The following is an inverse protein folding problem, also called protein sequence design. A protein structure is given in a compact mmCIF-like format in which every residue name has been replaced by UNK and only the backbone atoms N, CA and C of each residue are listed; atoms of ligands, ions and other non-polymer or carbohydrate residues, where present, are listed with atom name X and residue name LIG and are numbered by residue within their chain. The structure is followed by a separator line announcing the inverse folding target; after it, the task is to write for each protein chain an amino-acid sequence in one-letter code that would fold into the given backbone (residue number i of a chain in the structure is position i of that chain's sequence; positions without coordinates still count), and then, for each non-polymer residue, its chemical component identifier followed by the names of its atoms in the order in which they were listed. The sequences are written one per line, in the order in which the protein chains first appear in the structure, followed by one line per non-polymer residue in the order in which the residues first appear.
data_IF_487582453929
#
_entry.id   IF_487582453929
#
_cell.length_a   1.000
_cell.length_b   1.000
_cell.length_c   1.000
_cell.angle_alpha   90.00
_cell.angle_beta   90.00
_cell.angle_gamma   90.00
#
_symmetry.space_group_name_H-M   'P 1'
#
loop_
_entity.id
_entity.type
_entity.pdbx_description
1 polymer ?
#
# COMPACT_ATOMS: atom_id res chain seq x y z
N UNK A 1 2.32 3.94 -47.52
CA UNK A 1 1.48 3.61 -45.89
C UNK A 1 0.37 4.62 -46.02
N UNK A 2 -1.04 3.90 -45.23
CA UNK A 2 -1.86 4.71 -44.99
C UNK A 2 -1.69 6.06 -43.94
N UNK A 3 -1.98 7.22 -44.30
CA UNK A 3 -2.29 7.80 -43.43
C UNK A 3 -3.09 7.71 -41.96
N UNK A 4 -2.72 7.73 -40.83
CA UNK A 4 -3.98 7.50 -39.61
C UNK A 4 -5.35 8.63 -39.71
N UNK A 5 -4.89 9.95 -40.51
CA UNK A 5 -6.02 10.98 -41.07
C UNK A 5 -7.20 9.78 -41.99
N UNK A 6 -6.24 9.15 -42.95
CA UNK A 6 -7.07 8.84 -43.71
C UNK A 6 -7.88 7.26 -43.82
N UNK A 7 -7.66 6.60 -42.36
CA UNK A 7 -8.38 6.00 -41.87
C UNK A 7 -9.46 6.15 -41.30
N UNK A 8 -9.27 7.94 -40.27
CA UNK A 8 -10.15 8.01 -39.64
C UNK A 8 -11.08 8.46 -40.64
N UNK A 9 -10.93 9.44 -41.53
CA UNK A 9 -11.74 9.58 -42.23
C UNK A 9 -12.59 8.59 -43.20
N UNK A 10 -12.16 7.62 -43.25
CA UNK A 10 -13.06 6.48 -44.05
C UNK A 10 -13.86 6.09 -43.11
N UNK A 11 -13.66 5.67 -41.82
CA UNK A 11 -14.51 5.17 -40.85
C UNK A 11 -15.53 6.40 -40.38
N UNK A 12 -15.09 7.52 -40.33
CA UNK A 12 -16.13 8.78 -40.28
C UNK A 12 -17.19 8.64 -41.33
N UNK A 13 -16.88 8.58 -42.51
CA UNK A 13 -17.92 8.41 -43.80
C UNK A 13 -18.93 7.26 -43.88
N UNK A 14 -18.11 5.88 -43.43
CA UNK A 14 -18.28 5.08 -43.59
C UNK A 14 -19.88 5.06 -42.48
N UNK A 15 -19.46 5.62 -41.36
CA UNK A 15 -20.19 5.67 -40.27
C UNK A 15 -21.68 6.32 -40.14
N UNK A 16 -21.39 7.65 -41.04
CA UNK A 16 -22.43 8.27 -41.35
C UNK A 16 -23.28 8.29 -42.85
N UNK A 17 -22.59 7.62 -43.39
CA UNK A 17 -23.52 7.40 -44.67
C UNK A 17 -23.86 6.22 -45.21
N UNK A 18 -23.04 5.13 -44.69
CA UNK A 18 -23.20 3.46 -44.97
C UNK A 18 -24.89 2.77 -43.99
N UNK A 19 -24.33 3.51 -42.53
CA UNK A 19 -25.20 2.74 -41.41
C UNK A 19 -26.42 3.08 -41.51
N UNK A 20 -27.30 2.69 -41.44
CA UNK A 20 -28.67 3.50 -40.76
C UNK A 20 -28.51 4.46 -40.06
N UNK A 21 -29.93 5.54 -39.45
CA UNK A 21 -30.09 5.89 -38.15
C UNK A 21 -30.27 5.29 -36.94
N UNK A 22 -31.24 4.57 -37.49
CA UNK A 22 -31.30 3.86 -35.73
C UNK A 22 -30.02 2.63 -35.26
N UNK A 23 -29.27 2.05 -36.66
CA UNK A 23 -27.96 1.79 -36.00
C UNK A 23 -26.97 2.13 -35.28
N UNK A 24 -26.71 3.48 -35.98
CA UNK A 24 -25.75 4.45 -35.48
C UNK A 24 -26.35 4.90 -34.20
N UNK A 25 -27.63 5.45 -33.80
CA UNK A 25 -28.35 5.15 -31.94
C UNK A 25 -28.25 3.83 -31.27
N UNK A 26 -28.30 3.00 -31.81
CA UNK A 26 -27.66 1.72 -31.27
C UNK A 26 -26.33 1.34 -30.62
N UNK A 27 -25.81 2.08 -31.82
CA UNK A 27 -23.71 1.44 -31.98
C UNK A 27 -23.26 2.76 -31.04
N UNK A 28 -23.99 3.63 -30.87
CA UNK A 28 -23.65 4.87 -30.07
C UNK A 28 -24.06 4.19 -28.13
N UNK A 29 -25.20 4.05 -28.12
CA UNK A 29 -25.70 3.77 -26.92
C UNK A 29 -24.98 2.74 -26.17
N UNK A 30 -24.73 1.63 -27.03
CA UNK A 30 -23.58 0.21 -26.70
C UNK A 30 -22.28 0.98 -26.25
N UNK A 31 -21.76 1.64 -27.23
CA UNK A 31 -20.34 2.10 -26.75
C UNK A 31 -20.32 3.54 -25.53
N UNK A 32 -21.63 4.26 -25.72
CA UNK A 32 -21.79 4.95 -24.19
C UNK A 32 -21.87 3.57 -22.84
N UNK A 33 -22.64 2.60 -22.80
CA UNK A 33 -23.28 2.27 -21.76
C UNK A 33 -21.59 1.15 -21.16
N UNK A 34 -20.58 0.73 -22.59
CA UNK A 34 -19.66 0.13 -22.15
C UNK A 34 -18.90 0.81 -21.79
N UNK A 35 -18.56 1.94 -21.93
CA UNK A 35 -17.73 2.91 -21.42
C UNK A 35 -18.38 3.02 -19.87
N UNK A 36 -19.12 3.36 -19.88
CA UNK A 36 -19.83 3.07 -18.26
C UNK A 36 -19.28 2.43 -18.03
N UNK A 37 -19.71 1.03 -17.80
CA UNK A 37 -19.26 -0.18 -17.53
C UNK A 37 -17.85 -0.60 -17.29
N UNK A 38 -17.11 0.24 -18.25
CA UNK A 38 -15.32 0.05 -17.93
C UNK A 38 -15.18 1.26 -16.80
N UNK A 39 -15.47 2.07 -16.73
CA UNK A 39 -15.53 3.18 -15.98
C UNK A 39 -15.54 2.97 -14.36
N UNK A 40 -16.93 2.42 -13.86
CA UNK A 40 -17.44 1.75 -13.10
C UNK A 40 -16.64 0.23 -12.91
N UNK A 41 -16.29 -0.72 -13.85
CA UNK A 41 -15.26 -1.36 -13.25
C UNK A 41 -14.11 -1.23 -12.95
N UNK A 42 -13.71 -0.24 -13.45
CA UNK A 42 -12.14 0.78 -12.71
C UNK A 42 -12.27 1.12 -11.67
N UNK A 43 -13.31 1.62 -11.32
CA UNK A 43 -13.67 2.26 -10.12
C UNK A 43 -13.26 1.38 -9.17
N UNK A 44 -14.23 -0.07 -8.74
CA UNK A 44 -14.50 -0.46 -8.05
C UNK A 44 -13.67 -1.23 -7.86
N UNK A 45 -12.47 -1.66 -9.24
CA UNK A 45 -11.34 -3.24 -8.78
C UNK A 45 -10.14 -1.71 -8.03
N UNK A 46 -10.35 -0.27 -8.17
CA UNK A 46 -9.34 0.42 -7.49
C UNK A 46 -9.75 0.71 -6.25
N UNK A 47 -10.87 0.68 -6.08
CA UNK A 47 -11.57 0.74 -4.29
C UNK A 47 -11.44 -0.62 -4.05
N UNK A 48 -11.44 -1.53 -4.51
CA UNK A 48 -11.17 -2.56 -3.47
C UNK A 48 -9.45 -3.00 -3.30
N UNK A 49 -8.88 -2.55 -4.20
CA UNK A 49 -6.75 -2.81 -4.03
C UNK A 49 -6.32 -1.53 -3.15
N UNK A 50 -7.10 -0.20 -3.12
CA UNK A 50 -6.77 0.94 -1.77
C UNK A 50 -8.00 0.13 -0.72
N UNK A 51 -8.46 0.09 -0.75
CA UNK A 51 -9.65 0.20 0.68
C UNK A 51 -9.66 -0.94 1.66
N UNK A 52 -9.85 -2.55 0.79
CA UNK A 52 -9.94 -3.60 1.81
C UNK A 52 -8.49 -4.46 1.60
N UNK A 53 -8.63 -4.32 3.21
CA UNK A 53 -7.27 -5.09 3.34
C UNK A 53 -6.96 -6.54 3.12
N UNK A 54 -8.19 -7.30 2.80
CA UNK A 54 -7.74 -8.47 2.03
C UNK A 54 -7.59 -8.29 0.68
N UNK A 55 -7.00 -7.39 0.16
CA UNK A 55 -6.92 -7.12 -1.72
C UNK A 55 -5.43 -7.72 -1.45
N UNK A 56 -4.61 -7.84 -0.49
CA UNK A 56 -3.10 -7.70 -0.55
C UNK A 56 -3.14 -9.46 -0.56
N UNK A 57 -3.94 -9.95 0.25
CA UNK A 57 -4.13 -11.79 0.18
C UNK A 57 -4.56 -12.40 -1.01
N UNK A 58 -5.07 -11.74 -1.74
CA UNK A 58 -5.06 -12.09 -3.20
C UNK A 58 -3.97 -12.79 -4.18
N UNK A 59 -2.71 -11.82 -3.80
CA UNK A 59 -1.87 -12.58 -4.20
C UNK A 59 -0.71 -13.12 -3.42
N UNK A 60 -0.43 -14.56 -3.69
CA UNK A 60 0.45 -15.80 -3.13
C UNK A 60 1.71 -15.18 -2.67
N UNK A 61 2.52 -14.48 -3.81
CA UNK A 61 3.34 -13.96 -3.47
C UNK A 61 3.60 -12.62 -1.81
N UNK A 62 2.11 -12.65 -1.35
CA UNK A 62 2.21 -12.05 0.08
C UNK A 62 2.10 -12.94 0.95
N UNK A 63 1.92 -13.31 0.71
CA UNK A 63 1.25 -14.63 2.05
C UNK A 63 1.79 -14.80 3.01
N UNK A 64 3.45 -14.54 3.32
CA UNK A 64 4.15 -14.31 4.59
C UNK A 64 3.83 -13.18 4.98
N UNK A 65 3.54 -12.22 4.32
CA UNK A 65 3.69 -10.73 5.20
C UNK A 65 2.18 -10.94 5.90
N UNK A 66 1.57 -11.31 4.47
CA UNK A 66 -0.23 -11.36 5.16
C UNK A 66 -0.45 -11.99 6.63
N UNK A 67 0.50 -13.37 6.67
CA UNK A 67 0.14 -14.10 7.62
C UNK A 67 0.91 -13.03 8.93
N UNK A 68 2.11 -12.91 9.24
CA UNK A 68 2.42 -11.87 9.94
C UNK A 68 1.53 -10.66 10.69
N UNK A 69 0.99 -9.84 9.44
CA UNK A 69 -0.11 -8.70 9.56
C UNK A 69 -1.11 -9.35 10.25
N UNK A 70 -2.19 -10.34 9.67
CA UNK A 70 -2.88 -10.99 10.37
C UNK A 70 -2.92 -11.34 11.75
N UNK A 71 -1.53 -11.34 12.36
CA UNK A 71 -1.42 -11.68 13.59
C UNK A 71 -0.69 -10.50 14.45
N UNK A 72 -0.89 -9.31 13.65
CA UNK A 72 -0.07 -8.24 14.45
C UNK A 72 -0.84 -7.22 14.76
N UNK A 73 -0.65 -6.24 16.15
CA UNK A 73 -1.22 -5.66 16.54
C UNK A 73 -2.29 -4.43 15.46
N UNK A 74 -1.88 -4.76 14.64
CA UNK A 74 -2.13 -3.73 13.11
C UNK A 74 -2.90 -4.17 12.19
N UNK A 75 -3.62 -5.79 12.88
CA UNK A 75 -4.29 -6.24 11.83
C UNK A 75 -5.66 -5.81 11.11
N UNK A 76 -6.00 -4.71 12.36
CA UNK A 76 -6.87 -3.89 11.20
C UNK A 76 -6.89 -2.59 10.34
N UNK A 77 -5.10 -2.85 10.04
CA UNK A 77 -5.11 -1.10 9.67
C UNK A 77 -4.42 -1.73 7.91
N UNK A 78 -5.43 -1.02 7.37
CA UNK A 78 -4.96 -0.94 6.05
C UNK A 78 -3.45 -1.17 5.58
N UNK A 79 -3.23 -2.00 4.59
CA UNK A 79 -1.86 -2.14 4.21
C UNK A 79 -1.44 -0.49 3.70
N UNK A 80 -2.15 -0.27 2.59
CA UNK A 80 -1.89 1.08 2.21
C UNK A 80 -1.89 1.98 2.99
N UNK A 81 -2.26 2.35 3.99
CA UNK A 81 -1.90 3.62 5.44
C UNK A 81 -0.14 3.42 5.95
N UNK A 82 0.64 2.52 5.59
CA UNK A 82 1.53 2.28 5.66
C UNK A 82 2.43 1.88 4.49
N UNK A 83 2.36 0.79 3.56
CA UNK A 83 2.81 0.85 2.32
C UNK A 83 2.30 1.67 1.33
N UNK A 84 2.94 2.85 1.14
CA UNK A 84 2.18 3.75 -0.09
C UNK A 84 3.04 3.69 -1.73
N UNK A 85 2.63 2.96 -2.83
CA UNK A 85 2.65 2.94 -3.82
C UNK A 85 2.40 4.05 -5.15
N UNK A 86 2.49 4.45 -6.03
CA UNK A 86 2.13 5.34 -6.47
C UNK A 86 1.18 3.73 -8.06
N UNK A 87 0.19 4.63 -8.48
CA UNK A 87 -0.33 4.09 -9.22
C UNK A 87 0.01 3.24 -10.55
N UNK A 88 1.10 4.12 -10.98
CA UNK A 88 1.94 3.54 -11.71
C UNK A 88 2.85 2.26 -11.58
N UNK A 89 3.56 2.09 -10.00
CA UNK A 89 3.92 1.12 -9.94
C UNK A 89 3.23 -0.42 -9.24
N UNK A 90 1.90 0.02 -8.73
CA UNK A 90 0.90 -1.22 -8.37
C UNK A 90 0.33 -1.51 -10.20
N UNK A 91 0.06 -0.83 -10.94
CA UNK A 91 -0.75 -1.21 -12.64
C UNK A 91 1.38 -2.38 -12.59
N UNK A 92 2.45 -1.35 -12.64
CA UNK A 92 3.22 -2.42 -12.83
C UNK A 92 3.42 -3.71 -12.13
N UNK A 93 3.31 -3.75 -11.08
CA UNK A 93 2.76 -4.96 -10.12
C UNK A 93 2.33 -6.11 -10.81
N UNK A 94 1.02 -5.44 -11.27
CA UNK A 94 -0.24 -6.60 -11.49
C UNK A 94 0.38 -6.80 -13.02
N UNK A 95 0.74 -6.31 -13.49
CA UNK A 95 1.04 -6.97 -14.70
C UNK A 95 2.64 -8.20 -14.81
N UNK A 96 3.25 -7.40 -13.88
CA UNK A 96 4.19 -8.34 -13.97
C UNK A 96 3.67 -9.88 -13.63
N UNK A 97 3.19 -9.28 -12.48
CA UNK A 97 2.28 -10.57 -11.88
C UNK A 97 1.72 -11.37 -13.35
N UNK A 98 0.41 -10.62 -13.61
CA UNK A 98 -0.50 -11.24 -14.08
C UNK A 98 -0.29 -11.87 -15.78
N UNK A 99 0.70 -11.12 -16.19
CA UNK A 99 1.27 -11.23 -17.91
C UNK A 99 2.67 -11.88 -17.75
N UNK A 100 3.35 -11.80 -16.65
CA UNK A 100 4.82 -11.89 -16.80
C UNK A 100 5.01 -13.08 -15.88
N UNK A 101 4.59 -13.66 -15.38
CA UNK A 101 4.46 -14.70 -14.32
C UNK A 101 5.35 -14.62 -13.04
N UNK A 102 5.63 -13.38 -12.70
CA UNK A 102 6.87 -13.23 -11.95
C UNK A 102 6.06 -13.85 -10.45
N UNK A 103 6.19 -14.76 -10.23
CA UNK A 103 5.68 -15.67 -8.57
C UNK A 103 6.67 -15.35 -7.80
N UNK A 104 7.28 -13.99 -7.59
CA UNK A 104 8.36 -13.60 -6.63
C UNK A 104 8.60 -11.94 -6.07
N UNK A 105 8.13 -11.42 -4.99
CA UNK A 105 8.32 -9.95 -4.85
C UNK A 105 9.91 -10.11 -5.01
N UNK A 106 10.51 -9.44 -5.86
CA UNK A 106 11.74 -8.64 -5.41
C UNK A 106 11.79 -8.15 -4.67
N UNK A 107 12.81 -8.17 -3.76
CA UNK A 107 12.57 -7.41 -2.62
C UNK A 107 13.67 -6.53 -3.24
N UNK A 108 12.75 -5.33 -4.07
CA UNK A 108 13.39 -3.82 -4.05
C UNK A 108 13.55 -3.43 -3.34
N UNK A 109 15.04 -3.01 -3.70
CA UNK A 109 16.23 -2.28 -3.18
C UNK A 109 16.14 -2.44 -1.42
N UNK A 110 16.13 -3.58 -0.98
CA UNK A 110 16.73 -4.08 0.02
C UNK A 110 15.37 -4.08 1.11
N UNK A 111 15.20 -3.20 2.55
CA UNK A 111 14.55 -2.71 3.43
C UNK A 111 13.48 -2.18 3.10
N UNK A 112 12.59 -2.44 3.37
CA UNK A 112 10.72 -1.56 3.07
C UNK A 112 10.85 -1.00 4.01
N UNK A 113 11.48 0.81 4.29
CA UNK A 113 11.18 1.41 5.36
C UNK A 113 10.06 2.04 5.23
N UNK A 114 9.08 2.03 6.02
CA UNK A 114 8.33 2.72 7.01
C UNK A 114 8.30 4.14 7.10
N UNK A 115 8.20 4.87 6.81
CA UNK A 115 8.96 6.53 7.43
C UNK A 115 8.54 6.46 8.56
N UNK A 116 8.82 6.95 9.80
CA UNK A 116 8.69 7.61 11.49
C UNK A 116 7.01 8.44 11.03
N UNK A 117 7.15 9.36 9.96
CA UNK A 117 5.82 10.48 9.97
C UNK A 117 5.12 9.57 9.78
N UNK A 118 4.50 8.24 8.95
CA UNK A 118 3.76 7.40 9.08
C UNK A 118 2.94 6.63 10.48
N UNK A 119 4.04 6.40 10.84
CA UNK A 119 3.21 6.13 12.76
C UNK A 119 2.88 7.27 13.37
N UNK A 120 3.80 8.19 13.68
CA UNK A 120 3.43 9.45 14.25
C UNK A 120 1.94 9.85 13.58
N UNK A 121 1.34 9.98 12.50
CA UNK A 121 0.28 10.15 12.48
C UNK A 121 -1.18 9.32 13.22
N UNK A 122 -0.56 8.76 13.99
CA UNK A 122 -1.48 8.16 15.07
C UNK A 122 -0.80 7.59 16.18
N UNK A 123 0.58 7.76 16.31
CA UNK A 123 0.88 7.53 17.67
C UNK A 123 1.35 8.67 18.28
N UNK A 124 1.49 10.13 17.60
CA UNK A 124 1.86 11.29 18.36
C UNK A 124 0.26 11.92 18.82
N UNK A 125 0.24 11.83 20.08
CA UNK A 125 -0.78 12.22 21.18
C UNK A 125 -2.03 11.75 20.70
N UNK A 126 -3.41 12.15 21.06
CA UNK A 126 -4.53 11.76 21.20
C UNK A 126 -4.68 11.58 19.66
N UNK A 127 -4.90 10.86 18.80
CA UNK A 127 -5.28 10.80 17.48
C UNK A 127 -7.45 10.20 16.96
N UNK A 128 -7.59 11.22 16.61
CA UNK A 128 -8.95 10.76 16.37
C UNK A 128 -9.36 9.45 15.22
N UNK A 129 -8.53 9.37 14.55
CA UNK A 129 -8.30 7.71 13.58
C UNK A 129 -7.88 6.76 14.22
N UNK A 130 -7.34 7.25 15.43
CA UNK A 130 -6.38 6.06 16.36
C UNK A 130 -7.05 6.13 17.43
N UNK A 131 -7.92 6.40 18.75
CA UNK A 131 -8.22 6.67 19.51
C UNK A 131 -7.21 5.68 20.70
N UNK A 132 -7.28 4.36 20.45
CA UNK A 132 -6.92 3.61 21.05
C UNK A 132 -5.22 2.93 20.91
N UNK A 133 -4.51 4.03 20.04
CA UNK A 133 -3.57 3.41 19.83
C UNK A 133 -2.46 4.54 20.60
N UNK A 134 -1.25 3.74 20.98
CA UNK A 134 -0.48 3.98 22.14
C UNK A 134 0.03 5.66 21.18
N UNK A 135 0.18 6.33 23.19
CA UNK A 135 0.91 7.82 22.88
C UNK A 135 1.79 8.04 22.95
N UNK A 136 3.03 8.56 22.08
CA UNK A 136 4.25 8.66 22.33
C UNK A 136 5.11 9.75 22.88
N UNK A 137 4.05 10.91 22.33
CA UNK A 137 4.60 11.88 22.73
C UNK A 137 4.64 12.24 24.17
N UNK A 138 4.71 11.63 25.02
CA UNK A 138 5.30 11.61 26.42
C UNK A 138 5.84 10.55 27.21
N UNK A 139 6.74 9.41 26.29
CA UNK A 139 7.30 8.69 26.54
C UNK A 139 8.87 9.15 26.34
N UNK A 140 9.70 8.94 27.41
CA UNK A 140 11.19 9.14 28.21
C UNK A 140 11.72 8.31 26.77
N UNK A 141 11.73 7.48 26.96
CA UNK A 141 12.30 6.30 25.82
C UNK A 141 12.45 6.87 24.28
N UNK A 142 11.30 7.56 23.87
CA UNK A 142 11.15 7.94 22.51
C UNK A 142 11.89 9.31 22.44
N UNK A 143 11.60 9.99 23.25
CA UNK A 143 12.48 11.51 23.62
C UNK A 143 14.12 11.57 22.41
N UNK A 144 14.97 10.48 23.00
CA UNK A 144 16.74 10.56 22.90
C UNK A 144 16.33 10.36 21.23
N UNK A 145 15.75 8.74 21.28
CA UNK A 145 16.19 8.04 20.17
C UNK A 145 15.27 8.52 19.12
N UNK A 146 14.29 9.04 18.72
CA UNK A 146 13.27 9.27 18.07
C UNK A 146 13.55 10.91 17.57
N UNK A 147 13.42 11.87 18.36
CA UNK A 147 13.25 13.03 18.68
C UNK A 147 14.87 14.08 18.12
N UNK A 148 15.81 13.41 18.89
CA UNK A 148 16.87 13.95 19.02
C UNK A 148 18.20 13.25 18.53
N UNK A 149 18.08 11.96 18.07
CA UNK A 149 18.81 10.76 17.53
C UNK A 149 18.51 10.81 15.96
N UNK A 150 17.19 10.96 15.72
CA UNK A 150 16.14 10.86 14.53
C UNK A 150 16.10 9.68 14.32
N UNK A 151 16.30 8.02 15.20
CA UNK A 151 16.21 6.79 14.43
C UNK A 151 14.53 6.44 14.29
N UNK A 152 14.48 5.66 13.05
CA UNK A 152 13.14 5.88 12.83
C UNK A 152 13.02 4.49 13.27
N UNK A 153 11.69 4.51 13.32
CA UNK A 153 10.28 3.89 14.70
C UNK A 153 10.56 2.05 14.24
N UNK A 154 10.95 2.13 12.99
CA UNK A 154 11.03 0.58 12.25
C UNK A 154 12.34 -0.23 12.87
N UNK A 155 13.60 0.92 12.74
CA UNK A 155 14.61 0.33 13.54
C UNK A 155 14.65 -0.64 14.90
N UNK A 156 13.12 -0.02 15.75
CA UNK A 156 13.06 -1.38 16.87
C UNK A 156 11.40 -1.46 16.87
N UNK A 157 10.64 -1.28 16.38
CA UNK A 157 9.40 -1.44 15.85
C UNK A 157 9.55 -2.13 14.35
N UNK A 158 9.05 -3.23 13.89
CA UNK A 158 8.69 -4.20 13.15
C UNK A 158 9.97 -4.49 12.78
N UNK A 159 11.30 -4.50 13.33
CA UNK A 159 12.37 -4.85 12.76
C UNK A 159 12.40 -6.26 11.67
N UNK A 160 11.32 -7.17 12.42
CA UNK A 160 10.57 -8.33 11.79
C UNK A 160 9.49 -8.02 11.16
N UNK A 161 9.20 -8.38 10.01
CA UNK A 161 7.79 -7.99 9.25
C UNK A 161 6.94 -8.42 9.75
N UNK A 162 5.90 -7.05 10.22
CA UNK A 162 4.95 -6.99 11.07
C UNK A 162 4.93 -7.40 12.28
N UNK A 163 6.16 -7.74 13.18
CA UNK A 163 6.19 -7.55 14.36
C UNK A 163 6.47 -6.43 14.96
N UNK A 164 5.55 -5.83 15.77
CA UNK A 164 5.74 -4.52 16.41
C UNK A 164 6.21 -4.51 18.17
N UNK A 165 6.33 -5.70 18.67
CA UNK A 165 6.73 -6.08 19.96
C UNK A 165 8.31 -5.39 19.95
N UNK A 166 8.58 -4.83 20.86
CA UNK A 166 10.00 -4.35 21.43
C UNK A 166 11.15 -5.54 22.14
N UNK A 167 11.83 -6.12 21.41
CA UNK A 167 12.80 -7.01 21.83
C UNK A 167 14.79 -6.72 22.49
N UNK A 168 14.98 -7.19 23.22
CA UNK A 168 16.01 -6.39 23.83
C UNK A 168 17.19 -6.29 23.19
N UNK A 169 17.53 -7.19 22.18
CA UNK A 169 18.45 -7.77 21.10
C UNK A 169 18.89 -6.89 20.23
N UNK A 170 17.29 -5.75 19.95
CA UNK A 170 17.22 -4.49 18.74
C UNK A 170 17.87 -3.57 19.82
N UNK A 171 17.71 -3.07 21.25
CA UNK A 171 18.85 -2.37 22.09
C UNK A 171 20.05 -2.62 21.61
N UNK A 172 20.37 -4.00 21.67
CA UNK A 172 22.11 -4.28 21.87
C UNK A 172 22.90 -4.12 19.95
N UNK A 173 21.71 -4.16 18.72
CA UNK A 173 22.27 -3.29 17.87
C UNK A 173 23.32 -2.50 18.32
N UNK A 174 23.28 -1.44 19.43
CA UNK A 174 24.20 0.48 19.16
C UNK A 174 24.06 0.20 20.76
N UNK A 175 23.46 -0.36 21.77
CA UNK A 175 24.24 -0.43 23.07
C UNK A 175 24.96 -1.90 23.64
N UNK A 176 26.16 -1.43 24.04
CA UNK A 176 27.15 -3.20 24.39
C UNK A 176 26.82 -3.57 25.55
N UNK A 177 26.23 -2.62 26.59
CA UNK A 177 25.63 -3.03 28.01
C UNK A 177 24.28 -3.25 28.26
N UNK A 178 24.24 -3.79 28.93
CA UNK A 178 22.57 -3.37 29.45
C UNK A 178 21.81 -2.75 30.95
N UNK A 179 23.37 -2.06 30.70
CA UNK A 179 23.05 -1.26 32.20
C UNK A 179 22.42 -0.20 31.64
N UNK A 180 22.33 0.42 30.58
CA UNK A 180 22.34 1.66 29.69
C UNK A 180 20.73 1.63 30.23
N UNK A 181 19.92 0.46 29.78
CA UNK A 181 18.24 0.83 30.02
C UNK A 181 18.03 0.28 31.74
N UNK A 182 18.95 0.57 32.57
CA UNK A 182 18.28 0.45 33.86
C UNK A 182 17.01 0.16 34.35
N UNK A 183 16.23 -0.90 35.16
CA UNK A 183 15.07 -0.98 35.46
C UNK A 183 13.80 -0.32 34.87
N UNK A 184 13.82 -0.09 33.53
CA UNK A 184 13.22 0.56 33.18
C UNK A 184 11.86 -0.73 32.25
N UNK A 185 12.80 -1.11 31.87
CA UNK A 185 12.31 -2.29 30.85
C UNK A 185 11.59 -3.41 31.06
N UNK A 186 11.49 -3.89 32.69
CA UNK A 186 10.73 -5.14 33.34
C UNK A 186 9.57 -4.33 33.52
N UNK A 187 9.11 -3.40 33.04
CA UNK A 187 7.34 -2.09 32.99
C UNK A 187 6.90 -2.61 31.55
N UNK A 188 7.87 -2.99 30.88
CA UNK A 188 7.21 -3.01 28.96
C UNK A 188 6.65 -4.51 28.76
N UNK A 189 7.00 -5.67 29.51
CA UNK A 189 6.14 -6.88 29.26
C UNK A 189 4.91 -7.05 29.48
#
# INVERSE_FOLDING_TARGET
MISPVAIINRIVTWFSKDISSRARIIIIAVLILFSIGSLVTAYLINDYFENNPNSCSTCHVHDAANKAWGTSVHQQINCHECHHSTKIDQMRQLFNFAVLGHNKVSPRHGEVIVPSKICLSCHWDTNAKAPNAPNISTSRYHAKHVFIEKIECTKCHGYRTHQFSLEERYCLTCHTDKVVHGTGMEKLA
#
